data_IF_517167912347
#
_entry.id   IF_517167912347
#
_cell.length_a   1.000
_cell.length_b   1.000
_cell.length_c   1.000
_cell.angle_alpha   90.00
_cell.angle_beta   90.00
_cell.angle_gamma   90.00
#
_symmetry.space_group_name_H-M   'P 1'
#
loop_
_entity.id
_entity.type
_entity.pdbx_description
1 polymer ?
#
# COMPACT_ATOMS: atom_id res chain seq x y z
N UNK A 1 -16.15 8.98 17.51
CA UNK A 1 -16.31 8.60 15.92
C UNK A 1 -17.33 9.27 15.24
N UNK A 2 -16.50 9.82 13.97
CA UNK A 2 -17.59 10.44 12.81
C UNK A 2 -18.64 9.31 12.78
N UNK A 3 -19.54 9.57 11.70
CA UNK A 3 -20.80 8.65 11.63
C UNK A 3 -20.66 8.92 9.83
N UNK A 4 -20.50 7.92 9.44
CA UNK A 4 -21.20 7.50 7.45
C UNK A 4 -22.48 7.44 7.41
N UNK A 5 -23.23 7.88 6.39
CA UNK A 5 -24.33 7.54 5.41
C UNK A 5 -24.48 6.01 5.44
N UNK A 6 -25.31 5.80 5.23
CA UNK A 6 -25.85 4.41 4.38
C UNK A 6 -25.03 4.29 2.90
N UNK A 7 -24.82 5.36 2.58
CA UNK A 7 -24.62 5.20 1.15
C UNK A 7 -22.90 5.26 1.10
N UNK A 8 -22.24 5.91 1.72
CA UNK A 8 -20.86 5.86 1.86
C UNK A 8 -20.63 4.29 2.64
N UNK A 9 -21.07 3.70 3.38
CA UNK A 9 -20.92 2.64 4.30
C UNK A 9 -21.09 1.41 3.04
N UNK A 10 -22.05 1.37 2.45
CA UNK A 10 -21.81 0.38 1.41
C UNK A 10 -21.34 0.76 0.43
N UNK A 11 -20.48 1.86 -0.10
CA UNK A 11 -19.38 1.99 -1.00
C UNK A 11 -18.39 1.38 -0.56
N UNK A 12 -18.06 1.41 0.96
CA UNK A 12 -16.83 1.18 1.49
C UNK A 12 -16.67 -0.59 1.65
N UNK A 13 -18.03 -1.17 2.16
CA UNK A 13 -18.31 -2.64 1.88
C UNK A 13 -18.00 -3.04 0.09
N UNK A 14 -18.43 -2.60 -0.29
CA UNK A 14 -17.89 -2.78 -2.07
C UNK A 14 -16.56 -2.55 -2.59
N UNK A 15 -15.44 -1.43 -1.87
CA UNK A 15 -14.10 -0.83 -1.86
C UNK A 15 -13.74 -2.35 -1.01
N UNK A 16 -13.82 -2.67 -0.34
CA UNK A 16 -13.26 -4.05 0.65
C UNK A 16 -13.33 -5.21 0.21
N UNK A 17 -14.83 -5.37 -0.65
CA UNK A 17 -15.19 -6.27 -1.06
C UNK A 17 -13.95 -6.38 -2.21
N UNK A 18 -14.01 -5.83 -3.02
CA UNK A 18 -13.01 -5.49 -4.51
C UNK A 18 -11.55 -5.99 -4.06
N UNK A 19 -11.03 -5.41 -2.65
CA UNK A 19 -9.71 -5.63 -2.49
C UNK A 19 -9.75 -7.24 -1.98
N UNK A 20 -10.45 -7.44 -1.27
CA UNK A 20 -10.41 -9.20 -0.79
C UNK A 20 -10.08 -9.82 -1.99
N UNK A 21 -11.37 -9.94 -3.34
CA UNK A 21 -11.09 -10.27 -4.18
C UNK A 21 -9.46 -10.26 -5.18
N UNK A 22 -8.79 -9.67 -4.64
CA UNK A 22 -7.32 -9.50 -5.17
C UNK A 22 -6.80 -10.79 -5.64
N UNK A 23 -6.38 -11.06 -7.42
CA UNK A 23 -6.08 -12.39 -7.44
C UNK A 23 -4.49 -12.76 -7.05
N UNK A 24 -3.44 -12.14 -6.17
CA UNK A 24 -2.59 -12.52 -6.10
C UNK A 24 -1.98 -11.70 -4.77
N UNK A 25 -2.84 -12.27 -3.85
CA UNK A 25 -2.82 -11.78 -2.43
C UNK A 25 -1.80 -11.47 -1.91
N UNK A 26 -0.38 -13.00 -2.14
CA UNK A 26 1.16 -13.28 -1.43
C UNK A 26 1.71 -11.88 -2.80
N UNK A 27 1.04 -11.80 -3.61
CA UNK A 27 2.48 -10.78 -4.55
C UNK A 27 2.52 -9.32 -4.65
N UNK A 28 1.18 -8.99 -4.05
CA UNK A 28 0.96 -7.73 -4.21
C UNK A 28 1.02 -6.99 -2.84
N UNK A 29 1.86 -6.78 -2.48
CA UNK A 29 1.49 -5.47 -1.31
C UNK A 29 2.02 -3.70 -1.48
N UNK A 30 0.94 -3.32 -0.79
CA UNK A 30 0.42 -1.86 -0.89
C UNK A 30 1.51 -0.99 0.12
N UNK A 31 1.90 -0.27 -0.50
CA UNK A 31 1.92 1.26 0.28
C UNK A 31 1.62 3.02 0.46
N UNK A 32 1.85 4.03 1.26
CA UNK A 32 1.38 5.03 0.32
C UNK A 32 2.33 5.91 1.55
N UNK A 33 2.97 7.19 1.37
CA UNK A 33 3.95 8.01 1.72
C UNK A 33 2.77 9.98 1.74
N UNK A 34 1.48 9.48 1.84
CA UNK A 34 0.79 10.43 2.14
C UNK A 34 0.13 11.39 0.99
N UNK A 35 0.32 10.49 -0.06
CA UNK A 35 -0.15 10.53 -1.41
C UNK A 35 -1.59 10.93 -1.50
N UNK A 36 -2.38 10.67 -2.43
CA UNK A 36 -3.71 10.00 -3.35
C UNK A 36 -3.56 9.07 -3.81
N UNK A 37 -2.50 8.28 -4.19
CA UNK A 37 -2.09 7.27 -4.73
C UNK A 37 -1.59 6.22 -3.78
N UNK A 38 -2.22 4.45 -4.19
CA UNK A 38 -1.25 3.52 -3.27
C UNK A 38 -0.60 2.66 -4.33
N UNK A 39 0.45 2.77 -4.25
CA UNK A 39 2.45 2.16 -4.49
C UNK A 39 2.28 0.80 -4.24
N UNK A 40 2.19 -0.15 -5.13
CA UNK A 40 2.11 -1.51 -5.26
C UNK A 40 3.85 -1.89 -5.25
N UNK A 41 3.99 -2.80 -4.47
CA UNK A 41 5.21 -3.85 -4.86
C UNK A 41 5.07 -5.62 -4.88
N UNK A 42 6.33 -6.09 -5.00
CA UNK A 42 6.38 -7.66 -4.55
C UNK A 42 6.53 -8.11 -3.31
N UNK A 43 5.29 -8.47 -3.00
CA UNK A 43 5.34 -8.98 -1.42
C UNK A 43 6.37 -10.51 -1.04
N UNK A 44 6.41 -11.00 -2.46
CA UNK A 44 7.36 -11.67 -2.15
C UNK A 44 8.80 -11.66 -1.55
N UNK A 45 9.37 -10.24 -1.62
CA UNK A 45 10.56 -9.92 -1.64
C UNK A 45 10.76 -8.79 -0.15
N UNK A 46 9.38 -9.46 0.60
CA UNK A 46 8.81 -8.38 1.99
C UNK A 46 10.55 -8.39 2.28
N UNK A 47 10.69 -9.21 2.77
CA UNK A 47 11.86 -9.54 3.66
C UNK A 47 13.28 -8.76 3.24
N UNK A 48 13.70 -8.84 1.70
CA UNK A 48 14.73 -8.16 0.84
C UNK A 48 14.27 -6.49 1.69
N UNK A 49 13.18 -5.85 1.25
CA UNK A 49 13.02 -4.45 2.04
C UNK A 49 13.09 -4.25 3.22
N UNK A 50 12.82 -5.60 3.89
CA UNK A 50 13.05 -5.41 5.37
C UNK A 50 14.54 -5.32 5.82
N UNK A 51 15.14 -6.20 5.26
CA UNK A 51 16.80 -6.50 5.71
C UNK A 51 17.43 -4.73 4.73
N UNK A 52 17.23 -4.58 3.84
CA UNK A 52 17.86 -3.12 3.46
C UNK A 52 17.55 -1.78 4.76
N UNK A 53 15.67 -2.09 5.20
CA UNK A 53 16.00 -1.27 6.60
C UNK A 53 16.34 -1.60 7.79
N UNK A 54 16.78 -3.05 8.00
CA UNK A 54 17.37 -2.93 9.14
C UNK A 54 19.11 -3.10 9.10
N UNK A 55 19.69 -2.85 7.88
CA UNK A 55 21.18 -3.11 7.65
C UNK A 55 21.33 -1.44 7.66
N UNK A 56 20.43 -0.77 7.20
CA UNK A 56 20.73 0.75 7.14
C UNK A 56 21.12 1.19 6.03
N UNK A 57 20.62 0.05 4.90
CA UNK A 57 21.15 0.25 3.51
C UNK A 57 19.82 1.41 2.78
N UNK A 58 18.57 1.60 3.25
CA UNK A 58 17.70 2.60 2.65
C UNK A 58 17.04 3.10 4.07
N UNK A 59 16.43 4.51 4.07
CA UNK A 59 16.02 4.85 5.03
C UNK A 59 14.57 4.91 5.42
N UNK A 60 13.89 4.60 4.46
CA UNK A 60 12.34 4.34 4.58
C UNK A 60 11.71 3.12 3.37
N UNK A 61 10.76 2.31 3.47
CA UNK A 61 10.37 1.22 3.10
C UNK A 61 10.16 1.71 1.75
N UNK A 62 9.45 3.19 1.12
CA UNK A 62 9.46 3.14 -0.28
C UNK A 62 10.61 3.49 -0.87
N UNK A 63 11.60 4.06 -0.22
CA UNK A 63 13.33 4.04 -1.01
C UNK A 63 13.25 2.69 -1.22
N UNK A 64 13.51 1.62 -0.39
CA UNK A 64 14.35 0.34 0.11
C UNK A 64 13.27 -0.34 -1.45
N UNK A 65 12.26 0.07 -1.16
CA UNK A 65 11.43 -1.15 -2.39
C UNK A 65 11.76 -0.75 -3.99
N UNK A 66 12.23 0.72 -3.98
CA UNK A 66 12.76 1.22 -5.48
C UNK A 66 13.91 0.71 -5.48
N UNK A 67 15.07 0.75 -5.10
CA UNK A 67 16.67 0.63 -4.89
C UNK A 67 16.62 -1.13 -5.11
N UNK A 68 16.01 -1.83 -4.09
CA UNK A 68 16.06 -3.21 -4.85
C UNK A 68 14.81 -3.53 -5.97
N UNK A 69 14.47 -2.55 -6.89
CA UNK A 69 13.46 -3.40 -7.77
C UNK A 69 12.54 -3.74 -7.48
N UNK A 70 11.74 -3.53 -6.69
CA UNK A 70 10.79 -4.69 -5.89
C UNK A 70 9.32 -4.15 -6.20
N UNK A 71 8.94 -2.96 -6.84
CA UNK A 71 8.06 -1.74 -7.13
C UNK A 71 7.21 -2.57 -8.44
N UNK A 72 5.86 -2.51 -9.11
CA UNK A 72 5.61 -2.63 -9.77
C UNK A 72 5.22 -1.32 -10.20
N UNK A 73 5.02 -0.86 -11.67
CA UNK A 73 4.92 0.34 -12.55
C UNK A 73 3.49 0.32 -12.55
N UNK A 74 2.76 0.44 -11.83
CA UNK A 74 1.23 0.61 -11.54
C UNK A 74 0.83 0.75 -9.90
N UNK A 75 -0.03 1.65 -9.90
CA UNK A 75 -0.65 2.47 -8.74
C UNK A 75 -2.44 2.47 -8.62
N UNK A 76 -3.06 2.56 -7.32
CA UNK A 76 -4.26 2.90 -7.59
C UNK A 76 -4.61 4.28 -6.43
N UNK A 77 -5.34 5.03 -7.53
CA UNK A 77 -6.03 6.31 -7.66
C UNK A 77 -7.02 6.45 -6.44
N UNK A 78 -6.47 7.31 -5.12
CA UNK A 78 -7.71 7.81 -4.77
C UNK A 78 -8.14 8.71 -4.59
N UNK A 79 -9.49 9.55 -4.50
CA UNK A 79 -10.00 10.85 -4.78
C UNK A 79 -9.35 11.96 -3.63
N UNK A 80 -8.85 11.10 -2.56
CA UNK A 80 -8.34 12.19 -1.49
C UNK A 80 -6.93 11.63 -0.84
N UNK A 81 -6.25 12.37 -0.43
CA UNK A 81 -5.29 11.86 0.32
C UNK A 81 -5.23 10.42 0.80
N UNK A 82 -4.03 10.00 0.85
CA UNK A 82 -4.01 8.17 2.28
C UNK A 82 -2.83 9.16 2.07
N UNK A 83 -3.02 9.19 4.35
CA UNK A 83 -2.23 9.62 5.19
C UNK A 83 -1.13 8.68 5.40
N UNK A 84 0.03 8.41 5.36
CA UNK A 84 0.86 7.89 5.97
C UNK A 84 1.14 8.02 7.21
N UNK A 85 0.81 7.08 8.30
CA UNK A 85 0.85 7.61 9.72
C UNK A 85 1.89 6.98 10.24
N UNK A 86 3.07 7.04 10.95
CA UNK A 86 3.93 6.29 11.52
C UNK A 86 3.29 6.05 12.87
N UNK A 87 2.84 4.48 13.72
CA UNK A 87 2.78 3.64 14.35
C UNK A 87 3.62 4.30 15.61
#
# INVERSE_FOLDING_TARGET
MAKLTRKEQAWIDEVNAVLARCPSPKKIGFYTIGDPSIMLYDRRRADEVMDALNSRSSSDWCVAVRDIDAGFDEVIEFPSQVESTAG
#
